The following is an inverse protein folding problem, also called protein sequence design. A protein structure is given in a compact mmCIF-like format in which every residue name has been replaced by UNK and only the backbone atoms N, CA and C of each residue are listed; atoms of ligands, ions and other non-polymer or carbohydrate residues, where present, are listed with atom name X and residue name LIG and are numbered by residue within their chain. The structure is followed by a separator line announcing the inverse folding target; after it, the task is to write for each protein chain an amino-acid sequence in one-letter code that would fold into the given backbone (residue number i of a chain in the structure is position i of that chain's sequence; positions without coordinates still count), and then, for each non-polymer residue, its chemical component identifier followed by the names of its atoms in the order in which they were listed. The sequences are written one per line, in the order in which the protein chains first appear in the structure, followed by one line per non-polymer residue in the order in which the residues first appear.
data_IF_298735232059
#
_entry.id   IF_298735232059
#
_cell.length_a   1.000
_cell.length_b   1.000
_cell.length_c   1.000
_cell.angle_alpha   90.00
_cell.angle_beta   90.00
_cell.angle_gamma   90.00
#
_symmetry.space_group_name_H-M   'P 1'
#
loop_
_entity.id
_entity.type
_entity.pdbx_description
1 polymer ?
#
# COMPACT_ATOMS: atom_id res chain seq x y z
N UNK A 1 -13.41 10.62 -11.44
CA UNK A 1 -12.99 9.78 -10.92
C UNK A 1 -13.97 8.64 -10.40
N UNK A 2 -13.36 7.63 -10.04
CA UNK A 2 -13.46 6.04 -10.07
C UNK A 2 -15.42 5.84 -9.77
N UNK A 3 -15.78 6.44 -9.05
CA UNK A 3 -17.37 6.58 -8.82
C UNK A 3 -17.84 6.52 -10.17
N UNK A 4 -17.20 7.70 -11.08
CA UNK A 4 -17.95 8.45 -12.55
C UNK A 4 -17.59 7.29 -12.96
N UNK A 5 -16.67 6.65 -13.16
CA UNK A 5 -15.82 5.65 -14.06
C UNK A 5 -16.97 4.79 -14.42
N UNK A 6 -17.15 4.04 -12.84
CA UNK A 6 -17.82 2.98 -12.33
C UNK A 6 -19.36 3.37 -13.38
N UNK A 7 -20.03 4.45 -12.77
CA UNK A 7 -21.30 5.01 -13.60
C UNK A 7 -21.57 4.58 -14.49
N UNK A 8 -20.65 5.33 -15.41
CA UNK A 8 -20.63 5.13 -16.87
C UNK A 8 -20.34 3.55 -17.37
N UNK A 9 -19.48 2.71 -16.90
CA UNK A 9 -19.61 1.12 -17.48
C UNK A 9 -18.24 1.40 -18.24
N UNK A 10 -16.87 2.39 -17.86
CA UNK A 10 -15.45 2.24 -17.94
C UNK A 10 -14.82 1.75 -16.52
N UNK A 11 -15.15 0.19 -17.04
CA UNK A 11 -14.23 -0.47 -16.42
C UNK A 11 -12.64 -0.34 -16.62
N UNK A 12 -12.53 -0.30 -17.52
CA UNK A 12 -10.87 -0.60 -18.08
C UNK A 12 -9.99 0.71 -17.42
N UNK A 13 -10.58 2.11 -17.17
CA UNK A 13 -10.13 3.11 -16.84
C UNK A 13 -10.49 3.11 -15.55
N UNK A 14 -11.25 2.76 -14.52
CA UNK A 14 -11.53 2.43 -13.43
C UNK A 14 -10.48 1.30 -13.01
N UNK A 15 -9.94 0.14 -13.93
CA UNK A 15 -8.96 -0.83 -13.22
C UNK A 15 -7.65 0.33 -13.45
N UNK A 16 -7.46 0.61 -14.36
CA UNK A 16 -6.25 1.62 -14.68
C UNK A 16 -5.81 2.23 -13.24
N UNK A 17 -7.00 3.15 -12.92
CA UNK A 17 -6.88 4.02 -11.85
C UNK A 17 -6.60 3.43 -10.44
N UNK A 18 -7.67 2.38 -10.42
CA UNK A 18 -7.05 1.39 -9.37
C UNK A 18 -5.76 0.77 -8.78
N UNK A 19 -4.84 0.64 -10.34
CA UNK A 19 -3.31 0.09 -10.60
C UNK A 19 -2.15 1.01 -9.84
N UNK A 20 -2.80 2.47 -10.31
CA UNK A 20 -1.95 3.80 -9.97
C UNK A 20 -1.93 3.95 -8.95
N UNK A 21 -3.06 3.84 -8.11
CA UNK A 21 -2.73 3.96 -6.46
C UNK A 21 -1.91 2.70 -5.84
N UNK A 22 -2.14 1.93 -6.55
CA UNK A 22 -1.48 0.46 -6.17
C UNK A 22 0.15 0.83 -6.26
N UNK A 23 0.37 1.16 -7.48
CA UNK A 23 1.93 1.44 -7.92
C UNK A 23 2.48 2.22 -6.97
N UNK A 24 1.87 3.64 -6.61
CA UNK A 24 2.29 5.07 -5.98
C UNK A 24 2.52 4.58 -4.80
N UNK A 25 2.04 3.87 -4.56
CA UNK A 25 1.73 3.55 -2.50
C UNK A 25 3.11 2.75 -2.68
N UNK A 26 3.19 1.54 -3.74
CA UNK A 26 4.49 0.88 -3.28
C UNK A 26 5.69 1.60 -3.66
N UNK A 27 5.85 2.54 -4.40
CA UNK A 27 6.78 3.35 -4.78
C UNK A 27 7.21 3.92 -3.41
N UNK A 28 6.03 4.64 -2.49
CA UNK A 28 6.49 5.38 -1.65
C UNK A 28 6.77 4.86 -0.55
N UNK A 29 6.55 3.19 -0.53
CA UNK A 29 6.57 2.36 0.70
C UNK A 29 8.15 1.78 0.51
N UNK A 30 8.78 1.44 -1.16
CA UNK A 30 10.16 1.20 -1.14
C UNK A 30 10.88 2.35 -1.06
N UNK A 31 10.38 3.29 -0.88
CA UNK A 31 11.68 4.69 -0.70
C UNK A 31 11.61 4.91 0.85
N UNK A 32 10.36 4.72 1.54
CA UNK A 32 10.64 4.42 2.89
C UNK A 32 11.28 3.58 3.34
N UNK A 33 11.08 2.45 2.95
CA UNK A 33 11.91 1.36 3.40
C UNK A 33 13.53 1.41 3.53
N UNK A 34 14.11 2.34 2.14
CA UNK A 34 15.27 2.47 2.10
C UNK A 34 15.71 3.67 2.76
N UNK A 35 15.14 4.51 2.80
CA UNK A 35 15.30 6.15 3.29
C UNK A 35 15.48 6.49 4.55
N UNK A 36 14.22 5.43 5.30
CA UNK A 36 13.80 5.28 6.95
C UNK A 36 12.59 7.15 7.01
N UNK A 37 12.25 7.45 5.73
CA UNK A 37 11.22 8.27 5.79
C UNK A 37 10.82 9.26 4.67
N UNK A 38 9.74 9.80 4.85
CA UNK A 38 8.55 9.92 3.89
C UNK A 38 8.51 11.69 4.08
N UNK A 39 8.50 11.70 2.82
CA UNK A 39 8.01 13.70 2.86
C UNK A 39 6.85 13.83 2.01
N UNK A 40 5.72 14.77 2.18
CA UNK A 40 4.57 15.34 1.28
C UNK A 40 4.41 16.93 2.22
N UNK A 41 3.72 17.34 1.05
CA UNK A 41 3.20 18.56 0.87
C UNK A 41 1.95 18.47 2.01
N UNK A 42 2.01 19.54 2.90
CA UNK A 42 0.32 19.66 3.46
C UNK A 42 -0.38 20.69 2.84
N UNK A 43 -1.62 20.62 3.26
CA UNK A 43 -2.74 21.78 2.11
C UNK A 43 -2.00 23.35 3.00
N UNK A 44 -1.63 23.74 3.22
CA UNK A 44 -0.82 24.71 3.22
C UNK A 44 0.61 24.77 3.04
N UNK A 45 0.92 24.26 2.07
CA UNK A 45 2.13 24.48 1.10
C UNK A 45 3.61 23.95 2.07
N UNK A 46 3.30 23.46 3.67
CA UNK A 46 4.54 22.90 4.49
C UNK A 46 5.18 21.90 3.68
N UNK A 47 6.58 21.61 3.73
CA UNK A 47 6.51 20.48 3.61
C UNK A 47 7.11 19.72 4.89
N UNK A 48 6.22 18.21 5.37
CA UNK A 48 6.18 17.81 6.36
C UNK A 48 7.08 17.08 5.98
N UNK A 49 8.05 16.41 6.82
CA UNK A 49 8.97 15.10 6.77
C UNK A 49 8.61 13.94 8.02
N UNK A 50 7.87 12.64 7.68
CA UNK A 50 7.90 11.69 8.72
C UNK A 50 8.53 10.27 8.76
N UNK A 51 9.68 10.68 10.03
CA UNK A 51 10.49 9.22 9.54
C UNK A 51 9.88 8.47 10.21
N UNK A 52 9.89 6.80 9.57
CA UNK A 52 9.09 5.94 9.47
C UNK A 52 10.52 4.44 9.40
N UNK A 53 9.98 4.14 10.76
CA UNK A 53 10.41 2.94 11.13
C UNK A 53 9.98 1.42 9.86
N UNK A 54 10.19 1.21 8.76
CA UNK A 54 9.73 0.04 8.28
C UNK A 54 10.12 -1.38 9.34
N UNK A 55 9.36 -1.92 9.84
CA UNK A 55 9.95 -2.98 10.12
C UNK A 55 9.43 -3.75 9.71
N UNK A 56 10.66 -4.94 9.39
CA UNK A 56 10.27 -5.88 8.13
C UNK A 56 9.13 -7.22 9.13
N UNK A 57 8.11 -7.30 8.80
CA UNK A 57 7.17 -8.25 9.11
C UNK A 57 8.14 -9.34 9.69
N UNK A 58 7.52 -10.26 10.69
CA UNK A 58 8.80 -11.06 11.44
C UNK A 58 8.61 -12.57 10.20
N UNK A 59 9.38 -12.47 9.64
CA UNK A 59 9.62 -14.09 8.97
C UNK A 59 9.39 -15.14 9.72
N UNK A 60 7.60 -14.89 9.73
CA UNK A 60 7.14 -16.22 10.99
C UNK A 60 7.33 -18.05 9.78
N UNK A 61 8.12 -18.65 10.71
CA UNK A 61 8.62 -19.87 10.51
C UNK A 61 7.21 -20.58 10.48
N UNK A 62 6.93 -21.14 9.37
CA UNK A 62 5.88 -21.84 8.85
C UNK A 62 5.60 -23.39 9.63
N UNK A 63 4.96 -22.81 10.65
CA UNK A 63 4.27 -24.14 11.99
C UNK A 63 3.74 -24.86 10.88
N UNK A 64 3.92 -26.02 11.04
CA UNK A 64 3.26 -27.10 10.08
C UNK A 64 2.18 -27.00 10.93
N UNK A 65 0.69 -26.85 10.53
CA UNK A 65 -0.24 -27.39 11.25
C UNK A 65 -0.48 -28.53 11.21
N UNK A 66 -0.82 -29.01 12.52
CA UNK A 66 -1.33 -30.46 12.47
C UNK A 66 -3.04 -30.44 12.61
N UNK A 67 -3.54 -30.62 11.70
CA UNK A 67 -4.86 -30.66 11.30
C UNK A 67 -5.50 -31.74 11.47
N UNK A 68 -5.06 -32.94 12.83
CA UNK A 68 -6.31 -33.99 12.97
C UNK A 68 -7.02 -33.47 14.16
N UNK A 69 -8.28 -34.12 13.85
CA UNK A 69 -9.37 -34.27 14.30
C UNK A 69 -9.37 -34.99 15.13
N UNK A 70 -9.97 -35.21 16.57
CA UNK A 70 -10.21 -36.36 17.12
C UNK A 70 -11.42 -36.45 16.85
N UNK A 71 -11.59 -37.62 16.61
CA UNK A 71 -13.02 -38.77 16.27
C UNK A 71 -13.92 -39.24 17.84
#
# INVERSE_FOLDING_TARGET
MAVEYWKEGKIKELADYCLMDVKVTKEIYEFAKINGFVKFEDRTGEMIEIQIEVKPEPTELKQSLNLTMPF
#
